data_IF_219907332645
#
_entry.id   IF_219907332645
#
_cell.length_a   1.000
_cell.length_b   1.000
_cell.length_c   1.000
_cell.angle_alpha   90.00
_cell.angle_beta   90.00
_cell.angle_gamma   90.00
#
_symmetry.space_group_name_H-M   'P 1'
#
loop_
_entity.id
_entity.type
_entity.pdbx_description
1 polymer ?
#
# COMPACT_ATOMS: atom_id res chain seq x y z
N UNK A 1 -1.10 6.44 -12.71
CA UNK A 1 0.62 5.83 -13.01
C UNK A 1 1.08 7.09 -13.49
N UNK A 2 2.41 6.94 -13.12
CA UNK A 2 3.49 7.96 -13.51
C UNK A 2 4.55 6.93 -14.26
N UNK A 3 4.12 7.26 -15.68
CA UNK A 3 5.01 6.91 -16.95
C UNK A 3 5.92 8.05 -17.14
N UNK A 4 6.98 7.65 -18.19
CA UNK A 4 8.45 8.28 -18.54
C UNK A 4 8.56 8.08 -19.36
N UNK A 5 9.46 8.87 -20.38
CA UNK A 5 9.85 8.37 -21.85
C UNK A 5 10.59 10.00 -21.83
N UNK A 6 12.49 9.37 -22.07
CA UNK A 6 13.65 9.98 -22.71
C UNK A 6 14.70 8.69 -22.66
N UNK A 7 15.85 10.02 -23.03
CA UNK A 7 16.95 9.19 -23.22
C UNK A 7 17.52 8.66 -21.95
N UNK A 8 17.05 8.99 -20.63
CA UNK A 8 17.23 7.97 -19.60
C UNK A 8 16.67 6.83 -19.03
N UNK A 9 15.47 6.51 -19.84
CA UNK A 9 15.19 5.01 -20.15
C UNK A 9 15.95 3.92 -20.17
N UNK A 10 16.03 2.99 -19.45
CA UNK A 10 16.44 2.09 -20.11
C UNK A 10 15.58 1.43 -21.31
N UNK A 11 16.78 0.48 -21.70
CA UNK A 11 16.35 -0.56 -23.31
C UNK A 11 15.55 -1.36 -22.48
N UNK A 12 15.65 -1.97 -21.31
CA UNK A 12 14.72 -3.32 -20.92
C UNK A 12 15.74 -4.04 -19.99
N UNK A 13 14.96 -4.89 -19.46
CA UNK A 13 15.33 -6.01 -18.68
C UNK A 13 16.44 -7.01 -19.31
N UNK A 14 17.67 -7.07 -18.75
CA UNK A 14 18.47 -8.01 -19.09
C UNK A 14 17.70 -10.11 -19.20
N UNK A 15 18.06 -10.10 -20.00
CA UNK A 15 17.08 -11.31 -20.85
C UNK A 15 15.60 -11.68 -20.72
N UNK A 16 14.42 -10.94 -20.38
CA UNK A 16 13.70 -10.61 -20.06
C UNK A 16 12.87 -9.81 -20.94
N UNK A 17 12.48 -10.18 -21.93
CA UNK A 17 12.00 -9.66 -22.66
C UNK A 17 10.55 -9.64 -22.84
N UNK A 18 9.46 -10.44 -21.37
CA UNK A 18 8.28 -10.62 -21.54
C UNK A 18 8.13 -9.13 -20.54
N UNK A 19 8.80 -9.22 -19.39
CA UNK A 19 8.82 -7.98 -18.35
C UNK A 19 8.95 -6.94 -19.05
N UNK A 20 10.20 -6.32 -19.75
CA UNK A 20 10.10 -5.58 -20.79
C UNK A 20 9.11 -4.73 -21.41
N UNK A 21 8.10 -5.60 -22.68
CA UNK A 21 7.47 -5.37 -22.64
C UNK A 21 6.21 -4.49 -22.40
N UNK A 22 5.94 -5.46 -20.57
CA UNK A 22 5.03 -5.17 -19.81
C UNK A 22 5.31 -3.78 -19.04
N UNK A 23 6.22 -3.23 -18.93
CA UNK A 23 7.42 -2.19 -18.24
C UNK A 23 7.42 -0.96 -19.08
N UNK A 24 7.67 -1.05 -20.58
CA UNK A 24 8.11 -0.39 -21.90
C UNK A 24 6.74 -0.66 -22.66
N UNK A 25 5.69 0.54 -23.08
CA UNK A 25 4.85 0.14 -24.34
C UNK A 25 5.49 0.46 -25.34
N UNK A 26 4.47 0.23 -26.62
CA UNK A 26 4.70 0.28 -27.93
C UNK A 26 5.51 1.45 -28.66
N UNK A 27 4.94 3.02 -27.56
CA UNK A 27 5.39 3.95 -27.82
C UNK A 27 6.33 4.52 -26.94
N UNK A 28 7.89 3.65 -26.29
CA UNK A 28 8.18 3.83 -25.19
C UNK A 28 8.17 4.76 -24.22
N UNK A 29 6.98 4.41 -23.80
CA UNK A 29 6.67 5.24 -22.21
C UNK A 29 6.95 3.73 -21.28
N UNK A 30 8.12 4.02 -20.52
CA UNK A 30 8.39 3.75 -19.45
C UNK A 30 7.10 3.81 -18.38
N UNK A 31 6.19 2.22 -17.42
CA UNK A 31 5.33 2.65 -16.43
C UNK A 31 6.23 2.32 -15.03
N UNK A 32 6.54 2.85 -14.55
CA UNK A 32 6.92 3.03 -13.22
C UNK A 32 6.56 1.99 -12.23
N UNK A 33 5.28 1.45 -12.10
CA UNK A 33 4.32 1.16 -11.55
C UNK A 33 4.46 2.16 -9.84
N UNK A 34 4.40 3.72 -10.18
CA UNK A 34 3.91 4.61 -8.89
C UNK A 34 3.11 4.79 -9.48
N UNK A 35 2.18 5.36 -8.78
CA UNK A 35 0.80 6.32 -8.41
C UNK A 35 1.86 7.45 -7.82
N UNK A 36 1.49 9.02 -8.85
CA UNK A 36 1.72 10.00 -8.69
C UNK A 36 0.53 11.21 -9.03
N UNK A 37 0.70 12.40 -8.09
CA UNK A 37 -0.42 13.23 -8.15
C UNK A 37 0.84 14.39 -8.75
N UNK A 38 0.45 15.31 -9.73
CA UNK A 38 1.09 16.89 -10.11
C UNK A 38 0.65 17.81 -8.96
N UNK A 39 1.10 18.36 -8.30
CA UNK A 39 0.84 19.38 -7.20
C UNK A 39 1.00 20.68 -8.42
N UNK A 40 0.63 21.74 -7.90
CA UNK A 40 0.43 23.15 -8.34
C UNK A 40 0.97 23.76 -8.68
N UNK A 41 2.95 23.48 -8.32
CA UNK A 41 3.90 23.75 -8.61
C UNK A 41 5.15 23.46 -9.05
N UNK A 42 4.48 22.87 -9.91
CA UNK A 42 4.73 21.42 -10.96
C UNK A 42 5.30 20.24 -10.56
N UNK A 43 5.63 20.08 -9.25
CA UNK A 43 6.13 18.50 -8.41
C UNK A 43 5.68 17.38 -9.09
N UNK A 44 6.03 16.73 -9.02
CA UNK A 44 5.55 15.19 -9.04
C UNK A 44 5.39 14.83 -7.78
N UNK A 45 4.65 14.43 -6.93
CA UNK A 45 4.36 13.53 -5.53
C UNK A 45 3.86 12.39 -5.63
N UNK A 46 4.95 11.30 -5.65
CA UNK A 46 4.69 10.01 -5.64
C UNK A 46 3.87 9.62 -3.81
N UNK A 47 2.66 8.98 -4.44
CA UNK A 47 1.46 8.14 -3.07
C UNK A 47 1.75 7.12 -3.08
N UNK A 48 1.99 6.06 -3.89
CA UNK A 48 2.25 4.58 -3.45
C UNK A 48 2.15 4.28 -5.01
N UNK A 49 1.96 2.71 -4.41
CA UNK A 49 2.57 1.75 -5.87
C UNK A 49 1.32 0.89 -6.08
N UNK A 50 1.41 1.31 -7.66
CA UNK A 50 -0.09 0.62 -7.99
C UNK A 50 -0.56 -0.92 -7.87
N UNK A 51 0.39 -1.70 -8.09
CA UNK A 51 0.11 -3.12 -7.33
C UNK A 51 -0.29 -3.09 -5.71
N UNK A 52 0.29 -2.42 -4.96
CA UNK A 52 -0.06 -2.56 -3.29
C UNK A 52 -1.55 -1.71 -3.52
N UNK A 53 -2.36 -1.08 -4.21
CA UNK A 53 -3.51 -0.09 -4.44
C UNK A 53 -4.48 -1.54 -4.12
N UNK A 54 -5.38 -0.99 -3.02
CA UNK A 54 -6.62 -1.75 -2.44
C UNK A 54 -7.88 -0.81 -3.37
N UNK A 55 -8.63 -2.44 -3.42
CA UNK A 55 -9.80 -1.91 -4.15
C UNK A 55 -11.22 -2.07 -3.60
N UNK A 56 -11.52 -0.99 -2.84
CA UNK A 56 -12.44 -1.33 -1.62
C UNK A 56 -13.47 -0.68 -2.21
N UNK A 57 -14.95 -1.54 -2.40
CA UNK A 57 -16.25 -1.58 -3.13
C UNK A 57 -16.49 -0.71 -4.55
N UNK A 58 -14.84 -0.54 -5.26
CA UNK A 58 -14.47 -0.23 -6.31
C UNK A 58 -14.13 1.30 -6.52
N UNK A 59 -13.44 1.83 -4.82
CA UNK A 59 -12.74 2.57 -5.03
C UNK A 59 -11.32 2.17 -4.85
N UNK A 60 -10.18 3.23 -4.90
CA UNK A 60 -8.80 3.05 -4.99
C UNK A 60 -8.43 3.58 -3.58
N UNK A 61 -8.27 2.82 -2.91
CA UNK A 61 -7.07 3.22 -1.42
C UNK A 61 -5.59 2.91 -1.66
N UNK A 62 -5.78 3.62 -1.20
CA UNK A 62 -3.54 3.55 -1.05
C UNK A 62 -2.92 3.64 0.17
N UNK A 63 -2.52 2.35 0.19
CA UNK A 63 -1.78 1.99 1.87
C UNK A 63 -1.05 2.68 2.59
N UNK A 64 -0.51 3.98 1.64
CA UNK A 64 0.26 4.88 3.00
C UNK A 64 -0.48 5.68 3.18
N UNK A 65 -1.59 6.66 2.74
CA UNK A 65 -2.25 6.84 2.93
C UNK A 65 -3.29 6.58 4.66
N UNK A 66 -3.52 5.52 4.59
CA UNK A 66 -4.19 4.89 5.67
C UNK A 66 -2.90 4.17 6.86
N UNK A 67 -1.69 4.37 6.39
CA UNK A 67 -0.47 4.17 7.27
C UNK A 67 0.03 5.46 8.04
N UNK A 68 -0.34 6.39 7.02
CA UNK A 68 0.02 8.02 7.55
C UNK A 68 -0.93 8.36 9.02
N UNK A 69 -1.79 7.99 8.92
CA UNK A 69 -3.17 8.13 9.53
C UNK A 69 -3.70 7.03 11.10
N UNK A 70 -2.59 6.29 11.02
CA UNK A 70 -2.42 5.37 11.65
C UNK A 70 -1.10 5.39 12.48
N UNK A 71 -0.31 5.89 11.93
CA UNK A 71 1.33 6.36 12.19
C UNK A 71 1.11 7.42 13.37
N UNK A 72 0.23 8.33 12.83
CA UNK A 72 -0.34 9.60 13.91
C UNK A 72 -0.87 9.14 15.22
N UNK A 73 -1.13 7.96 15.51
CA UNK A 73 -1.61 7.66 16.72
C UNK A 73 -0.24 7.48 17.81
N UNK A 74 -0.37 8.02 18.88
CA UNK A 74 0.76 8.17 19.98
C UNK A 74 1.27 6.59 20.28
N UNK A 75 0.50 6.15 20.48
CA UNK A 75 0.81 4.07 20.58
C UNK A 75 1.09 3.44 19.62
N UNK A 76 1.43 4.36 18.61
CA UNK A 76 1.70 3.30 17.00
C UNK A 76 3.01 3.15 17.27
N UNK A 77 3.62 2.12 16.77
CA UNK A 77 5.38 2.07 16.43
C UNK A 77 5.20 2.13 15.06
N UNK A 78 4.67 0.83 14.39
CA UNK A 78 4.59 0.50 12.85
C UNK A 78 3.28 0.44 12.74
N UNK A 79 3.06 1.22 11.42
CA UNK A 79 1.83 0.02 10.50
C UNK A 79 1.98 -0.62 9.49
N UNK A 80 1.07 -1.27 8.92
CA UNK A 80 1.55 -1.70 7.45
C UNK A 80 -0.09 -2.20 6.62
N UNK A 81 -0.82 -1.99 5.97
CA UNK A 81 -2.19 -1.45 5.42
C UNK A 81 -2.08 -2.35 3.80
N UNK A 82 -2.89 -3.43 4.13
CA UNK A 82 -2.92 -4.37 2.93
C UNK A 82 -4.38 -4.97 2.23
N UNK A 83 -4.22 -4.89 0.94
CA UNK A 83 -6.27 -5.86 0.78
C UNK A 83 -5.79 -6.91 1.15
N UNK A 84 -6.99 -7.74 1.30
CA UNK A 84 -7.25 -8.63 1.27
C UNK A 84 -8.85 -9.07 1.09
N UNK A 85 -9.26 -10.22 0.14
CA UNK A 85 -10.61 -10.55 0.25
C UNK A 85 -11.31 -10.40 0.63
N UNK A 86 -12.78 -9.91 0.28
CA UNK A 86 -13.87 -9.23 1.08
C UNK A 86 -14.96 -9.58 0.07
N UNK A 87 -15.97 -10.31 0.84
CA UNK A 87 -17.54 -10.83 -0.43
C UNK A 87 -18.07 -9.93 -0.70
N UNK A 88 -17.84 -9.13 0.25
CA UNK A 88 -19.04 -7.88 -0.36
C UNK A 88 -18.68 -6.52 -0.72
N UNK A 89 -16.98 -6.44 -0.48
CA UNK A 89 -16.01 -5.27 -0.95
C UNK A 89 -15.29 -5.02 -2.36
N UNK A 90 -15.20 -6.84 -2.66
CA UNK A 90 -14.39 -7.24 -3.43
C UNK A 90 -12.73 -7.28 -2.50
N UNK A 91 -12.62 -5.95 -1.89
CA UNK A 91 -11.40 -6.22 -1.08
C UNK A 91 -11.50 -5.41 0.44
N UNK A 92 -11.25 -5.62 1.47
CA UNK A 92 -11.15 -4.94 2.53
C UNK A 92 -9.78 -4.75 2.92
N UNK A 93 -9.30 -3.58 3.59
CA UNK A 93 -8.29 -3.16 3.57
C UNK A 93 -8.04 -3.90 5.73
N UNK A 94 -6.77 -5.04 5.55
CA UNK A 94 -6.60 -5.34 6.57
C UNK A 94 -5.07 -4.70 6.79
N UNK A 95 -5.16 -4.20 8.31
CA UNK A 95 -3.95 -3.54 9.19
C UNK A 95 -3.53 -4.51 10.25
N UNK A 96 -2.05 -4.18 9.94
CA UNK A 96 -0.79 -4.77 10.77
C UNK A 96 -0.24 -3.61 11.71
N UNK A 97 -0.20 -4.01 12.83
CA UNK A 97 -0.15 -2.87 13.95
C UNK A 97 1.35 -3.20 14.76
N UNK A 98 2.47 -2.48 14.95
CA UNK A 98 2.92 -3.03 16.30
C UNK A 98 2.92 -1.47 17.11
N UNK A 99 2.31 -1.50 18.45
CA UNK A 99 2.14 -0.61 19.53
C UNK A 99 2.64 -1.22 20.32
N UNK A 100 3.31 0.59 20.73
CA UNK A 100 4.10 0.35 22.17
C UNK A 100 3.50 0.11 23.20
N UNK A 101 1.99 0.22 23.19
CA UNK A 101 1.35 0.41 24.41
C UNK A 101 0.69 -0.97 24.18
N UNK A 102 0.34 -1.76 24.78
CA UNK A 102 -0.49 -3.71 25.15
C UNK A 102 -1.81 -2.75 25.45
N UNK A 103 -1.86 -1.40 25.94
CA UNK A 103 -3.84 -1.83 26.31
C UNK A 103 -4.64 -0.92 24.73
N UNK A 104 -3.54 -0.85 23.84
CA UNK A 104 -4.23 0.14 22.55
C UNK A 104 -4.66 -1.50 21.63
N UNK A 105 -6.16 -1.11 21.73
CA UNK A 105 -7.25 -2.13 20.85
C UNK A 105 -7.56 -1.64 19.83
N UNK A 106 -7.98 -2.34 18.96
CA UNK A 106 -8.89 -2.52 17.61
C UNK A 106 -9.39 -1.33 17.27
N UNK A 107 -10.62 -1.42 18.27
CA UNK A 107 -11.92 -0.88 18.30
C UNK A 107 -11.39 0.73 18.49
N UNK A 108 -10.27 0.93 19.25
CA UNK A 108 -9.77 2.60 19.74
C UNK A 108 -9.13 3.06 18.65
N UNK A 109 -8.10 2.14 17.79
CA UNK A 109 -7.38 2.08 16.28
C UNK A 109 -8.61 2.76 15.72
N UNK A 110 -9.74 1.44 15.48
CA UNK A 110 -10.70 1.92 14.42
C UNK A 110 -11.35 3.37 14.24
N UNK A 111 -11.52 3.69 15.61
CA UNK A 111 -12.51 5.09 16.54
C UNK A 111 -11.74 6.12 15.68
N UNK A 112 -10.09 6.09 16.10
CA UNK A 112 -9.05 7.14 15.30
C UNK A 112 -9.17 6.91 13.51
N UNK A 113 -8.54 6.01 12.94
CA UNK A 113 -9.13 6.20 11.95
C UNK A 113 -10.37 6.51 11.25
N UNK A 114 -11.57 6.65 11.61
CA UNK A 114 -12.73 7.51 11.34
C UNK A 114 -13.17 8.51 11.58
N UNK A 115 -11.51 9.56 12.21
CA UNK A 115 -12.09 11.14 12.48
C UNK A 115 -11.28 11.34 11.57
N UNK A 116 -10.24 10.94 10.28
CA UNK A 116 -9.19 11.45 9.80
C UNK A 116 -9.78 10.80 8.32
N UNK A 117 -10.24 9.25 7.98
CA UNK A 117 -10.46 8.88 6.98
C UNK A 117 -11.99 8.86 6.49
N UNK A 118 -11.93 8.72 5.11
CA UNK A 118 -13.46 8.30 4.81
C UNK A 118 -13.88 7.16 4.84
N UNK A 119 -15.36 6.69 4.99
CA UNK A 119 -15.51 5.10 5.84
C UNK A 119 -15.06 3.79 4.66
N UNK A 120 -14.84 4.20 3.53
CA UNK A 120 -14.38 2.99 2.82
C UNK A 120 -12.92 2.52 3.18
N UNK A 121 -12.34 3.86 3.37
CA UNK A 121 -10.58 4.10 3.69
C UNK A 121 -10.22 3.28 5.25
N UNK A 122 -11.60 3.30 6.04
CA UNK A 122 -11.17 2.84 7.63
C UNK A 122 -10.89 0.97 7.43
N UNK A 123 -9.59 0.84 8.58
CA UNK A 123 -9.28 -0.99 8.35
C UNK A 123 -10.73 -1.30 8.73
N UNK A 124 -11.11 -2.58 8.41
CA UNK A 124 -11.67 -3.47 8.53
C UNK A 124 -11.41 -4.23 9.41
N UNK A 125 -9.77 -4.93 9.03
CA UNK A 125 -9.16 -5.71 9.82
C UNK A 125 -8.20 -5.08 10.96
N UNK A 126 -7.94 -5.46 11.85
CA UNK A 126 -6.72 -5.12 12.51
C UNK A 126 -6.01 -5.86 13.49
N UNK A 127 -4.74 -6.15 13.02
CA UNK A 127 -4.35 -7.27 13.90
C UNK A 127 -2.46 -6.71 14.26
N UNK A 128 -2.38 -7.08 15.80
CA UNK A 128 -1.72 -6.67 16.50
C UNK A 128 -0.22 -7.84 16.16
N UNK A 129 0.71 -6.75 16.33
CA UNK A 129 2.32 -7.88 16.18
C UNK A 129 3.03 -7.41 16.88
N UNK A 130 4.17 -7.88 17.39
CA UNK A 130 5.48 -8.06 17.83
C UNK A 130 6.19 -7.16 16.72
N UNK A 131 6.42 -7.88 15.67
CA UNK A 131 7.42 -6.97 14.41
C UNK A 131 6.59 -6.82 13.20
N UNK A 132 6.77 -5.96 12.25
CA UNK A 132 6.75 -5.74 10.80
C UNK A 132 7.77 -6.89 10.03
N UNK A 133 7.47 -7.76 9.07
CA UNK A 133 8.40 -8.45 7.95
C UNK A 133 8.88 -6.75 7.31
N UNK A 134 10.18 -6.94 7.59
CA UNK A 134 11.25 -6.04 6.45
C UNK A 134 12.40 -6.29 5.88
N UNK A 135 12.55 -5.74 4.54
CA UNK A 135 13.95 -5.75 3.69
C UNK A 135 15.20 -4.88 4.98
N UNK A 136 16.34 -5.98 4.40
CA UNK A 136 17.41 -5.11 5.02
C UNK A 136 18.03 -3.96 5.15
N UNK A 137 16.71 -2.47 4.21
CA UNK A 137 16.93 -1.51 4.94
C UNK A 137 15.48 -0.89 5.36
N UNK A 138 15.25 -1.58 5.90
CA UNK A 138 14.21 -1.71 6.89
C UNK A 138 13.02 -1.47 6.25
N UNK A 139 12.70 -1.16 5.04
CA UNK A 139 11.20 -1.48 4.19
C UNK A 139 10.18 -2.48 4.60
N UNK A 140 9.25 -2.28 4.88
CA UNK A 140 8.13 -3.36 5.25
C UNK A 140 7.69 -3.92 3.81
N UNK A 141 7.68 -5.26 4.33
CA UNK A 141 7.57 -6.50 3.18
C UNK A 141 5.69 -6.31 2.98
N UNK A 142 5.65 -5.75 2.34
CA UNK A 142 3.66 -5.62 2.19
C UNK A 142 3.38 -6.80 1.52
N UNK A 143 4.00 -7.72 0.84
CA UNK A 143 3.84 -8.53 -0.10
C UNK A 143 4.04 -9.86 0.96
N UNK A 144 4.75 -9.74 1.85
CA UNK A 144 4.61 -11.09 2.44
C UNK A 144 3.40 -10.81 3.33
N UNK A 145 3.12 -9.75 3.81
CA UNK A 145 1.90 -10.01 4.71
C UNK A 145 0.82 -10.39 4.09
N UNK A 146 0.60 -9.79 2.76
CA UNK A 146 -0.53 -10.48 1.63
C UNK A 146 -0.58 -12.13 1.69
N UNK A 147 0.71 -12.75 1.36
CA UNK A 147 1.00 -13.99 0.77
C UNK A 147 0.61 -14.52 2.00
N UNK A 148 0.89 -14.22 3.38
CA UNK A 148 0.30 -15.03 4.42
C UNK A 148 -1.12 -15.31 4.86
N UNK A 149 -1.91 -13.53 4.24
CA UNK A 149 -3.08 -14.14 4.10
C UNK A 149 -4.27 -14.62 3.40
N UNK A 150 -3.43 -15.25 2.00
CA UNK A 150 -4.35 -15.76 1.07
C UNK A 150 -3.40 -17.29 1.14
N UNK A 151 -2.66 -17.96 2.13
CA UNK A 151 -2.40 -19.20 3.14
C UNK A 151 -3.19 -19.47 4.11
N UNK A 152 -4.07 -18.72 4.72
CA UNK A 152 -4.79 -18.54 5.73
C UNK A 152 -6.57 -18.41 5.28
N UNK A 153 -6.42 -18.47 4.32
CA UNK A 153 -8.28 -18.02 3.42
C UNK A 153 -8.78 -19.80 3.51
N UNK A 154 -9.41 -20.05 4.58
CA UNK A 154 -10.27 -21.48 4.56
C UNK A 154 -10.42 -22.01 2.87
#
# INVERSE_FOLDING_TARGET
>A
ELCVQGPQVMKGYWQREEETRNAIDENGWFHTGDIAVLQDDGYIKIVDRKKDMILVSGFNVYPNEVEDVVAAHPDVLEAAAVGVADENAGEAIKLFVVSKNSQLDAETLRAWCKKELTAYKVPKYIEFRDELPKTNVGKVLRRQLRDQETTHAP
#
